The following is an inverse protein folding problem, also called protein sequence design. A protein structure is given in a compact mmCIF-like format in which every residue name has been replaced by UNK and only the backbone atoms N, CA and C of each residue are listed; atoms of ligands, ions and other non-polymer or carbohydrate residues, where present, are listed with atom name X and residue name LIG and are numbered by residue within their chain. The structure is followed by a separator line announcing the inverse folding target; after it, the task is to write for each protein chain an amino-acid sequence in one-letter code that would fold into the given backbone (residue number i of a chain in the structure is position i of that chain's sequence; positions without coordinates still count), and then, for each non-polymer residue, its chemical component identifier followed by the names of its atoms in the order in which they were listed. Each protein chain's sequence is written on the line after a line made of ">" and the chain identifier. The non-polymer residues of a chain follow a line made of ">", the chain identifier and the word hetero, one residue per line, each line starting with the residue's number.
data_IF_058301317666
#
_entry.id   IF_058301317666
#
_cell.length_a   1.000
_cell.length_b   1.000
_cell.length_c   1.000
_cell.angle_alpha   90.00
_cell.angle_beta   90.00
_cell.angle_gamma   90.00
#
_symmetry.space_group_name_H-M   'P 1'
#
loop_
_entity.id
_entity.type
_entity.pdbx_description
1 polymer ?
#
# COMPACT_ATOMS: atom_id res chain seq x y z
N UNK A 1 8.67 -28.62 30.62
CA UNK A 1 9.66 -28.50 30.49
C UNK A 1 10.17 -28.42 29.08
N UNK A 2 10.96 -27.17 29.05
CA UNK A 2 11.50 -26.77 28.23
C UNK A 2 11.52 -27.30 26.77
N UNK A 3 12.11 -26.88 25.66
CA UNK A 3 12.51 -26.53 24.56
C UNK A 3 12.51 -25.48 23.65
N UNK A 4 13.20 -24.55 24.06
CA UNK A 4 13.45 -23.22 22.90
C UNK A 4 14.65 -23.91 21.51
N UNK A 5 14.33 -23.68 20.81
CA UNK A 5 15.77 -23.19 19.90
C UNK A 5 15.25 -22.11 18.64
N UNK A 6 16.18 -21.18 18.82
CA UNK A 6 15.89 -19.38 18.58
C UNK A 6 16.73 -19.82 16.96
N UNK A 7 16.46 -19.58 15.89
CA UNK A 7 16.85 -18.91 15.20
C UNK A 7 16.61 -17.44 14.21
N UNK A 8 16.94 -16.41 14.17
CA UNK A 8 17.14 -15.34 13.34
C UNK A 8 15.82 -14.83 13.20
N UNK A 9 15.55 -13.69 13.37
CA UNK A 9 14.54 -12.37 12.96
C UNK A 9 14.67 -12.54 11.29
N UNK A 10 13.88 -12.42 11.03
CA UNK A 10 13.85 -11.74 9.54
C UNK A 10 14.33 -10.33 9.36
N UNK A 11 14.78 -9.25 8.07
CA UNK A 11 14.88 -8.32 7.91
C UNK A 11 13.55 -7.38 7.91
N UNK A 12 13.22 -5.91 8.04
CA UNK A 12 12.37 -5.48 7.96
C UNK A 12 12.02 -5.28 6.43
N UNK A 13 10.23 -5.43 5.75
CA UNK A 13 10.28 -5.57 5.05
C UNK A 13 8.47 -6.03 4.60
N UNK A 14 7.77 -6.48 5.61
CA UNK A 14 6.54 -6.56 5.35
C UNK A 14 5.71 -5.33 5.79
N UNK A 15 5.00 -4.78 4.43
CA UNK A 15 4.40 -4.07 4.55
C UNK A 15 2.74 -4.68 4.84
N UNK A 16 2.14 -4.03 5.89
CA UNK A 16 1.19 -4.88 7.10
C UNK A 16 -0.32 -5.01 5.68
N UNK A 17 -0.81 -5.87 5.73
CA UNK A 17 -1.93 -6.11 4.33
C UNK A 17 -3.25 -5.53 5.47
N UNK A 18 -4.00 -4.19 4.83
CA UNK A 18 -5.09 -4.17 5.84
C UNK A 18 -6.08 -4.43 4.91
N UNK A 19 -6.77 -5.80 5.30
CA UNK A 19 -7.88 -6.42 5.01
C UNK A 19 -8.82 -5.68 5.54
N UNK A 20 -10.00 -5.10 4.19
CA UNK A 20 -10.92 -3.93 4.98
C UNK A 20 -12.26 -5.14 5.37
N UNK A 21 -12.87 -5.28 6.34
CA UNK A 21 -14.09 -5.82 6.88
C UNK A 21 -14.97 -4.58 6.62
N UNK A 22 -16.56 -5.13 5.97
CA UNK A 22 -17.25 -4.12 5.86
C UNK A 22 -18.79 -4.20 7.06
N UNK A 23 -18.81 -3.13 7.61
CA UNK A 23 -19.83 -3.37 8.70
C UNK A 23 -21.06 -1.85 8.36
N UNK A 24 -22.22 -2.08 8.59
CA UNK A 24 -22.79 -1.17 7.99
C UNK A 24 -23.92 -0.54 9.47
N UNK A 25 -23.40 0.82 9.20
CA UNK A 25 -24.00 1.28 10.50
C UNK A 25 -25.44 1.72 10.09
N UNK A 26 -27.05 1.43 11.18
CA UNK A 26 -28.09 1.69 10.98
C UNK A 26 -28.48 3.00 11.39
N UNK A 27 -29.30 3.91 10.84
CA UNK A 27 -29.95 5.05 10.73
C UNK A 27 -30.37 4.59 12.88
N UNK A 28 -30.08 5.80 13.58
CA UNK A 28 -31.44 6.28 14.77
C UNK A 28 -31.59 7.69 14.47
N UNK A 29 -32.82 8.38 13.68
CA UNK A 29 -33.02 9.47 14.12
C UNK A 29 -34.02 9.22 15.72
N UNK A 30 -34.39 10.58 15.85
CA UNK A 30 -35.01 10.91 17.74
C UNK A 30 -33.40 12.02 18.15
N UNK A 31 -34.24 13.48 18.16
CA UNK A 31 -35.24 14.10 18.14
C UNK A 31 -35.89 15.15 19.48
N UNK A 32 -35.99 16.17 19.16
CA UNK A 32 -36.36 17.44 20.29
C UNK A 32 -35.28 17.97 20.43
N UNK A 33 -34.63 19.39 20.16
CA UNK A 33 -35.40 20.17 20.81
C UNK A 33 -35.20 20.50 22.12
N UNK A 34 -33.89 21.53 22.47
CA UNK A 34 -33.94 22.38 23.61
C UNK A 34 -33.35 23.69 23.24
N UNK A 35 -34.32 24.83 23.44
CA UNK A 35 -34.21 26.38 23.53
C UNK A 35 -33.68 27.30 24.33
N UNK A 36 -33.51 28.23 23.74
CA UNK A 36 -33.37 29.34 24.49
C UNK A 36 -32.06 29.90 25.30
N UNK A 37 -31.56 30.49 24.51
CA UNK A 37 -31.22 32.16 25.17
C UNK A 37 -30.69 31.95 26.46
N UNK A 38 -29.21 32.69 26.76
CA UNK A 38 -28.94 33.93 27.54
C UNK A 38 -27.62 33.63 27.76
N UNK A 39 -26.56 34.08 26.52
CA UNK A 39 -25.42 34.28 26.74
C UNK A 39 -24.66 34.68 25.20
N UNK A 40 -25.24 35.50 25.01
CA UNK A 40 -25.01 35.68 23.19
C UNK A 40 -24.48 37.13 22.83
N UNK A 41 -23.93 37.99 24.63
CA UNK A 41 -23.68 39.02 23.82
C UNK A 41 -21.82 39.13 24.63
N UNK A 42 -20.99 38.13 25.29
CA UNK A 42 -19.82 37.92 25.30
C UNK A 42 -19.34 37.12 24.51
N UNK A 43 -19.74 36.39 23.71
CA UNK A 43 -18.96 35.74 22.59
C UNK A 43 -18.90 36.42 21.41
N UNK A 44 -19.52 37.28 21.00
CA UNK A 44 -20.35 37.66 19.57
C UNK A 44 -18.84 38.91 19.68
N UNK A 45 -18.14 39.53 20.57
CA UNK A 45 -17.27 40.44 20.31
C UNK A 45 -15.74 39.88 20.54
N UNK A 46 -15.60 38.46 21.14
CA UNK A 46 -14.18 37.62 20.87
C UNK A 46 -13.54 37.42 19.78
N UNK A 47 -15.05 37.19 18.95
CA UNK A 47 -14.81 36.49 17.85
C UNK A 47 -15.01 37.05 16.55
N UNK A 48 -14.35 38.71 16.71
CA UNK A 48 -13.96 39.62 15.24
C UNK A 48 -12.95 40.15 15.46
N UNK A 49 -12.01 39.70 16.56
CA UNK A 49 -10.27 39.69 16.13
C UNK A 49 -9.45 38.92 15.61
N UNK A 50 -10.04 37.94 14.79
CA UNK A 50 -8.59 37.15 14.37
C UNK A 50 -9.09 37.35 12.77
N UNK A 51 -7.93 38.13 12.04
CA UNK A 51 -8.15 38.85 10.75
C UNK A 51 -7.37 37.55 9.98
N UNK A 52 -8.87 36.91 8.86
CA UNK A 52 -8.50 35.89 7.39
C UNK A 52 -7.04 35.06 8.19
N UNK A 53 -8.07 33.84 8.67
CA UNK A 53 -6.90 32.55 7.97
C UNK A 53 -7.20 32.09 6.85
N UNK A 54 -7.06 33.37 5.81
CA UNK A 54 -7.25 32.31 4.38
C UNK A 54 -6.12 32.08 4.35
N UNK A 55 -6.47 30.97 3.53
CA UNK A 55 -5.20 30.58 2.40
C UNK A 55 -4.15 29.94 3.41
N UNK A 56 -4.18 28.44 3.76
CA UNK A 56 -3.50 27.62 3.95
C UNK A 56 -3.85 27.18 2.03
N UNK A 57 -2.65 27.40 1.37
CA UNK A 57 -2.74 26.50 -0.29
C UNK A 57 -2.43 25.16 0.28
N UNK A 58 -3.11 23.91 0.33
CA UNK A 58 -3.90 22.67 0.24
C UNK A 58 -3.48 21.91 -1.31
N UNK A 59 -3.38 23.35 -2.09
CA UNK A 59 -2.85 23.09 -3.49
C UNK A 59 -1.46 22.90 -3.49
N UNK A 60 -1.03 22.13 -3.38
CA UNK A 60 0.48 21.84 -3.74
C UNK A 60 -0.08 20.70 -4.49
N UNK A 61 0.06 20.66 -5.95
CA UNK A 61 0.29 19.33 -6.37
C UNK A 61 1.70 18.97 -6.78
N UNK A 62 1.46 17.67 -6.47
CA UNK A 62 2.84 16.62 -6.21
C UNK A 62 3.40 16.40 -7.76
N UNK A 63 4.69 17.48 -8.08
CA UNK A 63 5.17 17.25 -9.06
C UNK A 63 5.75 15.73 -9.08
N UNK A 64 5.16 15.35 -10.08
CA UNK A 64 5.79 13.94 -11.01
C UNK A 64 7.21 14.13 -11.30
N UNK A 65 8.07 13.40 -10.80
CA UNK A 65 9.38 13.17 -11.40
C UNK A 65 9.10 12.58 -12.51
N UNK A 66 10.17 12.99 -13.44
CA UNK A 66 10.53 11.95 -14.86
C UNK A 66 9.94 10.70 -14.60
N UNK A 67 8.95 10.23 -15.61
CA UNK A 67 8.28 8.92 -16.25
C UNK A 67 9.51 7.75 -15.84
N UNK A 68 9.69 6.98 -15.00
CA UNK A 68 10.53 5.88 -15.08
C UNK A 68 10.03 4.89 -16.22
N UNK A 69 11.15 4.15 -17.20
CA UNK A 69 10.53 4.01 -18.19
C UNK A 69 11.70 2.96 -19.16
N UNK A 70 12.71 3.39 -18.61
CA UNK A 70 14.00 2.94 -19.56
C UNK A 70 14.56 1.63 -18.96
N UNK A 71 13.96 0.57 -17.95
CA UNK A 71 14.26 -0.56 -17.10
C UNK A 71 14.59 -1.59 -18.03
N UNK A 72 13.66 -1.85 -18.81
CA UNK A 72 13.91 -3.09 -19.74
C UNK A 72 14.93 -2.36 -20.77
N UNK A 73 16.30 -2.99 -20.36
CA UNK A 73 17.25 -2.73 -21.88
C UNK A 73 17.51 -4.33 -22.51
N UNK A 74 17.00 -4.40 -23.74
CA UNK A 74 16.88 -5.53 -23.91
C UNK A 74 17.97 -6.32 -24.49
N UNK A 75 18.87 -7.28 -24.08
CA UNK A 75 19.91 -7.99 -24.12
C UNK A 75 20.06 -9.21 -24.14
N UNK A 76 20.13 -9.99 -25.15
CA UNK A 76 20.09 -11.02 -25.41
C UNK A 76 20.73 -12.53 -24.19
N UNK A 77 22.06 -11.59 -24.14
CA UNK A 77 22.88 -12.50 -23.58
C UNK A 77 22.44 -12.77 -22.10
N UNK A 78 22.15 -11.05 -21.18
CA UNK A 78 21.63 -11.15 -19.67
C UNK A 78 20.54 -11.99 -19.87
N UNK A 79 19.12 -12.26 -20.73
CA UNK A 79 18.54 -12.64 -20.89
C UNK A 79 18.39 -14.03 -20.37
N UNK A 80 18.77 -15.02 -21.65
CA UNK A 80 19.47 -16.37 -21.40
C UNK A 80 20.32 -16.76 -20.19
N UNK A 81 21.18 -16.06 -19.69
CA UNK A 81 21.96 -16.25 -18.39
C UNK A 81 21.13 -16.01 -16.75
N UNK A 82 20.27 -14.91 -17.22
CA UNK A 82 19.04 -15.09 -16.07
C UNK A 82 17.91 -15.84 -15.72
N UNK A 83 17.12 -16.21 -16.96
CA UNK A 83 15.94 -16.47 -16.97
C UNK A 83 15.84 -17.79 -17.93
N UNK A 84 17.51 -18.57 -18.36
CA UNK A 84 17.54 -19.89 -19.43
C UNK A 84 16.83 -20.47 -18.40
N UNK A 85 16.85 -21.90 -19.27
CA UNK A 85 16.40 -22.90 -18.64
C UNK A 85 17.20 -23.69 -18.19
N UNK A 86 18.90 -23.43 -18.33
CA UNK A 86 20.50 -23.84 -17.75
C UNK A 86 20.67 -23.06 -16.24
N UNK A 87 19.71 -22.30 -16.11
CA UNK A 87 19.32 -21.28 -14.90
C UNK A 87 18.54 -22.03 -14.04
N UNK A 88 17.01 -22.22 -14.73
CA UNK A 88 16.17 -23.32 -13.57
C UNK A 88 16.63 -24.56 -13.28
N UNK A 89 17.57 -25.31 -14.06
CA UNK A 89 17.71 -26.24 -13.51
C UNK A 89 18.68 -26.66 -12.71
N UNK A 90 19.85 -25.25 -12.56
CA UNK A 90 20.61 -25.25 -11.66
C UNK A 90 20.23 -25.18 -10.02
N UNK A 91 18.91 -25.06 -9.71
CA UNK A 91 18.96 -24.27 -8.17
C UNK A 91 17.24 -25.33 -7.83
N UNK A 92 16.82 -25.92 -7.02
CA UNK A 92 16.02 -26.70 -6.79
C UNK A 92 14.42 -25.95 -6.70
N UNK A 93 14.24 -24.48 -6.58
CA UNK A 93 13.32 -23.60 -6.67
C UNK A 93 13.23 -23.29 -8.05
N UNK A 94 14.10 -23.65 -8.93
CA UNK A 94 14.15 -23.26 -10.38
C UNK A 94 13.62 -24.33 -10.92
N UNK A 95 14.11 -25.63 -10.54
CA UNK A 95 13.17 -27.17 -10.88
C UNK A 95 11.40 -26.67 -10.41
N UNK A 96 11.32 -26.48 -9.72
CA UNK A 96 9.86 -26.14 -9.19
C UNK A 96 9.31 -25.41 -10.39
N UNK A 97 9.54 -24.35 -10.16
CA UNK A 97 8.67 -22.97 -11.80
C UNK A 97 8.72 -23.73 -12.52
N UNK A 98 9.39 -24.58 -13.53
CA UNK A 98 9.63 -25.46 -14.55
C UNK A 98 8.40 -26.65 -14.19
N UNK A 99 8.46 -27.45 -13.22
CA UNK A 99 6.78 -28.02 -12.88
C UNK A 99 6.07 -27.81 -12.94
N UNK A 100 6.00 -26.60 -11.97
CA UNK A 100 4.64 -25.88 -12.05
C UNK A 100 3.94 -25.47 -13.59
N UNK A 101 4.76 -24.84 -14.55
CA UNK A 101 4.73 -23.93 -15.73
C UNK A 101 4.32 -25.42 -16.90
N UNK A 102 4.85 -26.55 -16.66
CA UNK A 102 4.70 -27.27 -16.69
C UNK A 102 2.84 -28.44 -16.32
N UNK A 103 2.78 -28.43 -15.54
CA UNK A 103 1.21 -28.78 -14.36
C UNK A 103 -0.01 -27.68 -15.08
N UNK A 104 0.58 -26.28 -15.35
CA UNK A 104 -0.17 -25.29 -15.98
C UNK A 104 -0.10 -25.25 -17.86
N UNK A 105 0.60 -26.46 -18.09
CA UNK A 105 0.30 -26.50 -19.69
C UNK A 105 0.77 -25.03 -20.44
N UNK A 106 1.98 -24.68 -19.88
CA UNK A 106 2.42 -22.91 -20.39
C UNK A 106 3.21 -23.83 -21.60
N UNK A 107 2.96 -23.16 -22.79
CA UNK A 107 4.03 -23.69 -23.98
C UNK A 107 5.22 -23.28 -24.37
N UNK A 108 5.69 -21.88 -22.97
CA UNK A 108 7.31 -21.81 -23.43
C UNK A 108 7.50 -22.00 -21.64
N UNK A 109 8.45 -23.01 -21.17
CA UNK A 109 8.85 -23.24 -20.32
C UNK A 109 9.79 -22.38 -19.22
N UNK A 110 10.65 -21.72 -20.14
CA UNK A 110 12.17 -21.09 -19.99
C UNK A 110 11.95 -19.71 -21.22
N UNK A 111 13.12 -19.17 -21.32
CA UNK A 111 13.53 -17.85 -22.25
C UNK A 111 13.97 -18.60 -23.19
#
# INVERSE_FOLDING_TARGET
>A
ILYQTLCSSGGPGASPAYVRMPGKVLERSLGAVFGVCCNAFVFVTLLHLLPAIQLLPWNQQQIRTRKRGTEYQPKNIKRKRTHGWMKRLSTRGGIEVILRRMLKGRKSLSH
#
